data_IF_451289654166
#
_entry.id   IF_451289654166
#
_cell.length_a   1.000
_cell.length_b   1.000
_cell.length_c   1.000
_cell.angle_alpha   90.00
_cell.angle_beta   90.00
_cell.angle_gamma   90.00
#
_symmetry.space_group_name_H-M   'P 1'
#
loop_
_entity.id
_entity.type
_entity.pdbx_description
1 polymer ?
#
# COMPACT_ATOMS: atom_id res chain seq x y z
N UNK A 1 76.24 -30.10 27.19
CA UNK A 1 75.52 -30.92 26.03
C UNK A 1 73.92 -30.18 26.45
N UNK A 2 73.52 -29.69 25.17
CA UNK A 2 72.81 -29.87 24.41
C UNK A 2 71.07 -30.51 25.09
N UNK A 3 70.32 -29.34 25.08
CA UNK A 3 69.14 -30.43 24.34
C UNK A 3 68.27 -29.01 24.31
N UNK A 4 68.05 -28.73 22.89
CA UNK A 4 66.93 -28.28 22.18
C UNK A 4 65.74 -29.18 22.31
N UNK A 5 64.46 -28.07 22.56
CA UNK A 5 63.49 -28.19 22.40
C UNK A 5 62.30 -27.10 22.47
N UNK A 6 62.21 -26.42 21.58
CA UNK A 6 61.49 -25.63 20.78
C UNK A 6 60.62 -26.36 20.16
N UNK A 7 59.17 -26.01 20.65
CA UNK A 7 57.55 -26.47 20.46
C UNK A 7 57.52 -25.25 19.95
N UNK A 8 57.26 -24.75 18.22
CA UNK A 8 56.34 -23.95 18.12
C UNK A 8 54.94 -24.69 17.80
N UNK A 9 54.11 -24.05 18.59
CA UNK A 9 52.34 -24.35 18.59
C UNK A 9 51.82 -23.04 17.94
N UNK A 10 52.04 -23.07 17.14
CA UNK A 10 50.95 -22.40 15.86
C UNK A 10 49.59 -22.81 16.71
N UNK A 11 48.98 -21.63 17.03
CA UNK A 11 47.26 -21.73 17.43
C UNK A 11 46.95 -21.28 16.02
N UNK A 12 46.33 -21.70 14.53
CA UNK A 12 45.43 -20.97 13.67
C UNK A 12 44.26 -21.40 14.44
N UNK A 13 43.93 -19.94 14.81
CA UNK A 13 42.34 -19.42 14.74
C UNK A 13 42.24 -19.23 13.61
N UNK A 14 41.15 -19.86 13.20
CA UNK A 14 40.35 -20.25 12.06
C UNK A 14 39.46 -19.20 12.60
N UNK A 15 39.31 -17.82 11.99
CA UNK A 15 38.44 -16.88 12.16
C UNK A 15 37.35 -17.73 11.73
N UNK A 16 36.28 -17.87 11.85
CA UNK A 16 34.80 -18.23 11.57
C UNK A 16 34.39 -16.65 11.00
N UNK A 17 34.29 -16.39 9.95
CA UNK A 17 33.84 -15.39 8.61
C UNK A 17 32.25 -15.48 9.23
N UNK A 18 31.21 -15.65 10.12
CA UNK A 18 29.91 -15.43 10.59
C UNK A 18 29.80 -14.62 9.39
N UNK A 19 28.65 -14.69 8.09
CA UNK A 19 28.33 -13.29 7.49
C UNK A 19 27.39 -13.31 7.88
N UNK A 20 27.62 -12.10 8.41
CA UNK A 20 26.50 -11.20 8.39
C UNK A 20 25.65 -10.20 7.45
N UNK A 21 24.87 -11.05 7.24
CA UNK A 21 23.91 -10.86 6.57
C UNK A 21 22.38 -10.45 6.73
N UNK A 22 22.40 -9.18 8.13
CA UNK A 22 21.49 -8.07 8.09
C UNK A 22 21.67 -7.27 6.83
N UNK A 23 21.01 -7.45 5.42
CA UNK A 23 20.94 -6.34 4.34
C UNK A 23 20.30 -5.34 5.21
N UNK A 24 20.90 -4.26 5.22
CA UNK A 24 20.56 -2.79 5.90
C UNK A 24 20.04 -2.59 4.30
N UNK A 25 18.99 -2.33 5.01
CA UNK A 25 17.63 -2.01 3.62
C UNK A 25 18.78 -0.46 2.98
N UNK A 26 18.77 -0.73 1.46
CA UNK A 26 19.00 0.31 0.32
C UNK A 26 17.77 1.40 0.59
N UNK A 27 18.89 2.93 0.74
CA UNK A 27 17.49 3.93 1.05
C UNK A 27 17.00 4.20 0.07
N UNK A 28 17.68 4.15 -1.21
CA UNK A 28 17.17 4.79 -2.58
C UNK A 28 15.49 3.27 -2.86
N UNK A 29 16.01 2.06 -2.46
CA UNK A 29 15.16 0.94 -2.60
C UNK A 29 14.19 1.70 -1.71
N UNK A 30 14.03 1.76 -0.26
CA UNK A 30 13.41 2.15 0.21
C UNK A 30 12.35 3.56 0.12
N UNK A 31 12.74 4.37 -0.59
CA UNK A 31 12.33 5.61 -1.18
C UNK A 31 11.31 5.20 -1.79
N UNK A 32 11.83 4.27 -3.29
CA UNK A 32 11.32 3.78 -4.59
C UNK A 32 9.80 3.71 -4.09
N UNK A 33 10.00 2.13 -2.89
CA UNK A 33 8.96 1.72 -2.34
C UNK A 33 7.99 2.58 -1.59
N UNK A 34 8.35 3.18 -0.81
CA UNK A 34 7.66 4.53 -0.17
C UNK A 34 6.62 5.43 -1.27
N UNK A 35 7.27 6.06 -2.72
CA UNK A 35 7.12 6.94 -3.14
C UNK A 35 5.51 5.90 -4.03
N UNK A 36 6.34 4.97 -4.51
CA UNK A 36 4.95 4.08 -4.81
C UNK A 36 3.53 3.86 -4.28
N UNK A 37 3.99 3.57 -3.26
CA UNK A 37 2.73 3.96 -1.74
C UNK A 37 1.44 4.99 -1.52
N UNK A 38 2.75 6.54 -2.09
CA UNK A 38 2.32 7.76 -1.99
C UNK A 38 1.30 7.59 -3.09
N UNK A 39 1.79 7.25 -4.10
CA UNK A 39 1.34 7.36 -5.74
C UNK A 39 0.05 6.38 -5.17
N UNK A 40 -0.29 5.58 -4.53
CA UNK A 40 -1.11 4.04 -4.21
C UNK A 40 -2.09 5.11 -3.67
N UNK A 41 -1.79 6.20 -2.86
CA UNK A 41 -2.75 6.88 -1.82
C UNK A 41 -3.35 8.10 -2.44
N UNK A 42 -2.35 8.76 -3.33
CA UNK A 42 -2.92 9.65 -3.95
C UNK A 42 -4.09 9.81 -5.06
N UNK A 43 -4.24 8.20 -5.64
CA UNK A 43 -4.89 7.36 -6.92
C UNK A 43 -6.37 7.21 -5.84
N UNK A 44 -6.00 6.35 -4.73
CA UNK A 44 -7.21 6.30 -4.48
C UNK A 44 -7.83 7.45 -3.57
N UNK A 45 -7.17 9.05 -2.62
CA UNK A 45 -7.98 9.89 -2.52
C UNK A 45 -8.68 10.23 -4.03
N UNK A 46 -8.33 10.31 -5.05
CA UNK A 46 -9.07 10.89 -6.00
C UNK A 46 -10.21 9.80 -6.41
N UNK A 47 -10.14 8.23 -6.50
CA UNK A 47 -10.93 7.77 -6.75
C UNK A 47 -12.06 7.91 -5.68
N UNK A 48 -11.87 7.50 -4.57
CA UNK A 48 -12.86 8.20 -3.65
C UNK A 48 -13.75 9.40 -3.17
N UNK A 49 -12.71 10.48 -3.87
CA UNK A 49 -13.88 11.71 -3.84
C UNK A 49 -14.65 11.65 -5.16
N UNK A 50 -13.67 11.41 -6.44
CA UNK A 50 -14.93 11.17 -7.60
C UNK A 50 -16.17 10.53 -6.81
N UNK A 51 -15.97 8.75 -6.71
CA UNK A 51 -17.20 7.93 -6.08
C UNK A 51 -18.11 8.91 -5.46
N UNK A 52 -17.76 9.36 -4.25
CA UNK A 52 -18.38 10.40 -3.52
C UNK A 52 -19.49 12.04 -4.31
N UNK A 53 -19.15 12.42 -5.60
CA UNK A 53 -19.69 12.72 -6.58
C UNK A 53 -20.78 12.15 -6.85
N UNK A 54 -20.36 10.54 -7.23
CA UNK A 54 -21.73 9.80 -8.32
C UNK A 54 -22.90 9.10 -7.57
N UNK A 55 -22.51 8.78 -6.21
CA UNK A 55 -23.57 7.87 -5.44
C UNK A 55 -24.72 8.75 -4.93
N UNK A 56 -25.94 8.03 -4.87
CA UNK A 56 -26.97 8.68 -4.38
C UNK A 56 -27.32 8.88 -2.97
N UNK A 57 -26.93 7.89 -1.87
CA UNK A 57 -26.96 7.38 -0.70
C UNK A 57 -25.83 8.41 -0.04
N UNK A 58 -26.94 9.02 0.74
CA UNK A 58 -25.80 9.98 1.82
C UNK A 58 -24.25 8.83 2.80
N UNK A 59 -25.11 7.87 2.81
CA UNK A 59 -24.20 6.80 3.80
C UNK A 59 -22.58 6.76 2.58
N UNK A 60 -23.23 6.02 1.78
CA UNK A 60 -22.16 6.27 1.12
C UNK A 60 -21.32 7.12 0.41
N UNK A 61 -21.73 8.00 0.66
CA UNK A 61 -21.20 9.46 0.60
C UNK A 61 -20.49 9.99 1.71
N UNK A 62 -20.71 9.83 2.35
CA UNK A 62 -20.14 10.31 3.92
C UNK A 62 -18.51 9.28 4.38
N UNK A 63 -18.88 7.86 3.55
CA UNK A 63 -18.00 6.71 3.75
C UNK A 63 -16.64 7.12 2.89
N UNK A 64 -17.05 7.53 1.02
CA UNK A 64 -15.89 7.49 0.43
C UNK A 64 -15.37 8.92 0.65
N UNK A 65 -15.96 10.04 1.15
CA UNK A 65 -15.41 11.24 1.61
C UNK A 65 -14.47 10.80 2.84
N UNK A 66 -14.77 10.23 3.84
CA UNK A 66 -13.88 9.49 4.72
C UNK A 66 -12.42 8.91 4.45
N UNK A 67 -13.05 8.25 3.51
CA UNK A 67 -11.79 6.69 2.87
C UNK A 67 -10.69 7.72 2.06
N UNK A 68 -11.13 9.25 1.42
CA UNK A 68 -10.20 9.73 0.41
C UNK A 68 -9.91 10.58 1.39
N UNK A 69 -10.16 11.02 2.75
CA UNK A 69 -9.35 12.08 3.36
C UNK A 69 -8.47 11.03 4.02
N UNK A 70 -8.80 9.48 4.86
CA UNK A 70 -7.56 8.82 5.19
C UNK A 70 -6.53 8.70 4.25
N UNK A 71 -7.04 8.66 2.74
CA UNK A 71 -5.60 8.37 1.78
C UNK A 71 -4.87 9.50 1.74
N UNK A 72 -5.20 10.75 2.18
CA UNK A 72 -4.46 11.94 1.91
C UNK A 72 -3.66 11.91 2.86
N UNK A 73 -3.98 12.17 4.21
CA UNK A 73 -3.47 11.63 5.85
C UNK A 73 -2.27 10.47 5.33
N UNK A 74 -2.48 9.69 4.71
CA UNK A 74 -1.52 8.39 4.78
C UNK A 74 -0.13 8.71 3.61
N UNK A 75 -0.70 9.49 2.68
CA UNK A 75 0.47 10.24 1.65
C UNK A 75 0.93 11.03 2.15
N UNK A 76 0.86 12.10 3.00
CA UNK A 76 1.49 12.80 4.18
C UNK A 76 2.26 12.33 4.66
N UNK A 77 1.92 11.37 5.44
CA UNK A 77 2.60 10.50 6.69
C UNK A 77 4.07 9.44 5.62
N UNK A 78 3.95 9.05 4.38
CA UNK A 78 4.44 8.61 3.70
C UNK A 78 5.67 9.06 2.92
N UNK A 79 5.12 11.09 2.42
CA UNK A 79 6.09 11.70 2.37
C UNK A 79 6.99 11.94 3.37
N UNK A 80 6.58 12.43 4.80
CA UNK A 80 7.59 12.83 6.00
C UNK A 80 8.25 11.54 5.77
N UNK A 81 8.00 10.12 5.63
CA UNK A 81 9.06 9.61 5.57
C UNK A 81 10.14 9.52 4.60
N UNK A 82 9.97 9.66 3.43
CA UNK A 82 10.60 10.18 2.34
C UNK A 82 11.96 10.87 2.12
N UNK A 83 11.33 12.06 3.08
CA UNK A 83 12.13 13.78 3.33
C UNK A 83 12.79 13.09 4.66
N UNK A 84 12.79 12.18 5.10
CA UNK A 84 13.52 11.66 6.25
C UNK A 84 14.94 10.99 6.15
N UNK A 85 14.92 10.34 4.88
CA UNK A 85 15.36 9.30 4.29
C UNK A 85 16.10 10.72 3.43
N UNK A 86 16.19 11.10 3.12
CA UNK A 86 16.93 12.60 2.01
C UNK A 86 16.34 12.42 0.53
N UNK A 87 15.33 11.30 0.44
CA UNK A 87 14.25 11.76 -0.83
C UNK A 87 13.74 12.94 -1.00
N UNK A 88 13.09 12.78 -2.45
CA UNK A 88 12.28 13.34 -2.90
C UNK A 88 10.93 12.65 -3.35
N UNK A 89 10.03 12.97 -2.47
CA UNK A 89 8.36 12.45 -2.25
C UNK A 89 7.63 12.27 -3.65
N UNK A 90 8.03 13.44 -4.57
CA UNK A 90 7.30 14.04 -5.90
C UNK A 90 8.13 12.98 -7.13
N UNK A 91 9.34 12.44 -6.59
CA UNK A 91 9.76 11.46 -7.87
C UNK A 91 8.96 10.56 -7.59
N UNK A 92 8.00 10.04 -8.31
CA UNK A 92 7.31 9.01 -8.46
C UNK A 92 8.27 7.79 -9.46
N UNK A 93 9.23 6.83 -9.05
CA UNK A 93 10.22 6.19 -9.60
C UNK A 93 8.91 5.22 -10.66
N UNK A 94 9.33 3.63 -11.12
CA UNK A 94 9.05 2.95 -12.21
C UNK A 94 7.69 2.48 -11.69
N UNK A 95 7.37 2.51 -10.81
CA UNK A 95 6.25 2.25 -10.02
C UNK A 95 4.93 3.00 -9.91
N UNK A 96 4.44 3.23 -10.37
CA UNK A 96 3.75 4.68 -10.62
C UNK A 96 2.81 3.96 -11.55
N UNK A 97 2.89 3.28 -12.74
CA UNK A 97 2.65 2.65 -13.93
C UNK A 97 1.77 1.78 -13.63
N UNK A 98 1.61 0.91 -12.52
CA UNK A 98 0.81 -0.19 -12.63
C UNK A 98 -0.43 -0.02 -11.44
N UNK A 99 -0.33 1.31 -10.43
CA UNK A 99 -1.58 1.51 -9.57
C UNK A 99 -2.29 2.78 -10.20
N UNK A 100 -2.46 3.12 -11.66
CA UNK A 100 -3.19 4.06 -11.69
C UNK A 100 -4.82 3.42 -12.27
N UNK A 101 -4.41 1.52 -12.64
CA UNK A 101 -5.37 0.92 -13.40
C UNK A 101 -6.49 0.39 -12.51
N UNK A 102 -6.07 0.56 -11.30
CA UNK A 102 -7.56 0.51 -9.96
C UNK A 102 -8.43 1.64 -10.56
N UNK A 103 -8.13 2.72 -10.37
CA UNK A 103 -9.24 3.54 -10.76
C UNK A 103 -9.80 4.29 -12.22
N UNK A 104 -9.22 3.87 -12.68
CA UNK A 104 -9.12 4.20 -14.58
C UNK A 104 -11.08 4.07 -14.82
N UNK A 105 -11.77 3.50 -14.37
CA UNK A 105 -13.59 3.59 -14.51
C UNK A 105 -14.36 3.98 -13.98
N UNK A 106 -13.62 4.75 -12.84
CA UNK A 106 -14.35 5.77 -11.62
C UNK A 106 -15.23 6.46 -12.35
N UNK A 107 -14.88 7.23 -12.82
CA UNK A 107 -15.27 8.48 -13.79
C UNK A 107 -16.97 8.05 -14.46
N UNK A 108 -16.84 6.72 -15.58
CA UNK A 108 -17.76 5.74 -15.98
C UNK A 108 -18.84 5.73 -15.37
N UNK A 109 -18.63 5.05 -14.21
CA UNK A 109 -18.97 4.30 -13.86
C UNK A 109 -19.63 5.67 -12.69
N UNK A 110 -19.17 7.08 -12.08
CA UNK A 110 -19.76 8.20 -11.49
C UNK A 110 -21.17 8.54 -12.69
N UNK A 111 -20.76 8.22 -13.88
CA UNK A 111 -21.75 9.25 -14.93
C UNK A 111 -22.65 8.44 -14.80
N UNK A 112 -22.77 7.13 -14.88
CA UNK A 112 -24.08 6.26 -15.08
C UNK A 112 -24.75 6.18 -13.95
N UNK A 113 -24.34 7.22 -12.53
CA UNK A 113 -25.39 7.07 -11.51
C UNK A 113 -26.15 5.57 -10.80
N UNK A 114 -24.95 4.63 -10.98
CA UNK A 114 -25.25 3.33 -10.51
C UNK A 114 -24.54 3.38 -9.00
N UNK A 115 -25.12 2.79 -7.89
CA UNK A 115 -24.58 3.01 -6.85
C UNK A 115 -23.65 1.18 -6.66
N UNK A 116 -24.10 0.75 -7.40
CA UNK A 116 -23.39 -0.57 -7.44
C UNK A 116 -22.35 -0.55 -8.13
N UNK A 117 -22.00 0.06 -9.75
CA UNK A 117 -21.29 0.06 -10.08
C UNK A 117 -20.04 1.12 -9.96
N UNK A 118 -20.58 1.93 -9.10
CA UNK A 118 -19.24 2.94 -8.55
C UNK A 118 -18.98 1.83 -7.62
N UNK A 119 -19.05 1.32 -6.36
CA UNK A 119 -18.54 0.21 -5.61
C UNK A 119 -17.83 -0.60 -5.99
N UNK A 120 -18.17 -1.23 -7.42
CA UNK A 120 -17.49 -2.04 -8.04
C UNK A 120 -15.68 -1.61 -8.54
N UNK A 121 -15.95 -0.59 -8.78
CA UNK A 121 -14.75 0.66 -9.43
C UNK A 121 -13.88 0.59 -8.09
N UNK A 122 -14.47 1.46 -6.89
CA UNK A 122 -14.14 1.21 -5.55
C UNK A 122 -13.35 -0.06 -5.44
N UNK A 123 -13.93 -1.33 -5.11
CA UNK A 123 -13.14 -2.31 -4.96
C UNK A 123 -11.92 -2.41 -5.60
N UNK A 124 -12.40 -2.69 -6.72
CA UNK A 124 -10.89 -2.75 -7.77
C UNK A 124 -9.75 -1.57 -7.51
N UNK A 125 -10.25 -0.56 -6.98
CA UNK A 125 -9.56 0.40 -6.45
C UNK A 125 -8.36 0.18 -5.43
N UNK A 126 -9.02 -0.42 -4.30
CA UNK A 126 -8.98 -1.43 -2.89
C UNK A 126 -7.99 -2.16 -3.19
N UNK A 127 -8.34 -3.30 -3.99
CA UNK A 127 -7.77 -4.42 -4.28
C UNK A 127 -6.17 -3.79 -4.70
N UNK A 128 -5.96 -2.61 -6.07
CA UNK A 128 -4.42 -2.16 -6.17
C UNK A 128 -3.87 -1.84 -5.03
N UNK A 129 -4.69 -0.81 -4.53
CA UNK A 129 -4.05 -0.38 -2.89
C UNK A 129 -3.05 -1.77 -1.89
N UNK A 130 -4.20 -2.45 -1.80
CA UNK A 130 -4.17 -3.60 -0.69
C UNK A 130 -3.11 -4.09 -1.21
N UNK A 131 -2.80 -4.54 -2.46
CA UNK A 131 -1.76 -5.16 -3.15
C UNK A 131 -0.43 -4.46 -3.14
N UNK A 132 -0.56 -3.54 -3.38
CA UNK A 132 0.70 -2.62 -3.42
C UNK A 132 1.43 -2.58 -1.89
N UNK A 133 0.34 -2.31 -1.11
CA UNK A 133 1.05 -2.29 0.23
C UNK A 133 1.19 -3.64 1.01
N UNK A 134 0.94 -5.07 0.68
CA UNK A 134 1.32 -6.28 0.86
C UNK A 134 2.71 -6.57 0.13
N UNK A 135 2.96 -6.07 -1.30
CA UNK A 135 4.26 -5.92 -1.77
C UNK A 135 5.17 -5.25 -0.99
N UNK A 136 4.89 -4.37 -1.11
CA UNK A 136 5.78 -3.04 0.18
C UNK A 136 6.34 -3.90 1.41
N UNK A 137 5.12 -4.89 2.14
CA UNK A 137 6.05 -5.70 3.37
C UNK A 137 6.14 -6.84 2.79
N UNK A 138 6.45 -6.91 2.11
CA UNK A 138 7.19 -8.22 1.52
C UNK A 138 9.42 -7.48 1.77
N UNK A 139 9.18 -6.61 1.00
CA UNK A 139 10.30 -5.95 0.72
C UNK A 139 10.97 -5.80 2.54
N UNK A 140 12.64 -5.70 2.51
CA UNK A 140 13.65 -5.10 3.49
C UNK A 140 12.83 -3.82 4.07
N UNK A 141 12.25 -3.33 4.52
CA UNK A 141 12.49 -2.04 4.84
C UNK A 141 12.66 -2.03 6.56
N UNK A 142 13.40 -0.58 6.53
CA UNK A 142 13.30 -0.43 8.57
C UNK A 142 12.08 -0.70 9.65
N UNK A 143 12.29 -0.85 10.69
CA UNK A 143 11.51 -1.53 11.42
C UNK A 143 10.34 -0.08 11.59
N UNK A 144 10.94 1.07 11.88
CA UNK A 144 10.14 2.52 11.93
C UNK A 144 9.16 2.59 10.36
N UNK A 145 9.37 2.17 9.43
CA UNK A 145 8.92 2.29 8.21
C UNK A 145 7.91 1.37 8.24
N UNK A 146 8.62 0.16 8.68
CA UNK A 146 7.99 -1.39 8.34
C UNK A 146 6.00 -1.22 9.56
N UNK A 147 6.81 -0.33 10.44
CA UNK A 147 5.38 -0.37 11.12
C UNK A 147 4.19 0.68 10.91
N UNK A 148 5.15 1.60 10.57
CA UNK A 148 3.73 2.69 9.69
C UNK A 148 3.12 2.20 8.14
N UNK A 149 3.79 1.40 7.47
CA UNK A 149 3.35 0.87 6.46
C UNK A 149 2.66 -0.56 6.73
N UNK A 150 2.32 -1.17 7.72
CA UNK A 150 1.58 -2.00 8.60
C UNK A 150 0.12 -1.52 9.01
N UNK A 151 0.26 -0.38 9.87
CA UNK A 151 -0.80 0.17 10.30
C UNK A 151 -1.68 0.85 9.35
N UNK A 152 -0.89 1.59 8.20
CA UNK A 152 -1.58 1.98 7.08
C UNK A 152 -2.08 0.78 6.14
N UNK A 153 -2.17 -0.09 6.23
CA UNK A 153 -1.96 -1.66 5.44
C UNK A 153 -3.39 -1.93 6.32
N UNK A 154 -3.82 -1.86 7.25
CA UNK A 154 -4.17 -2.75 8.07
C UNK A 154 -5.74 -1.57 8.18
N UNK A 155 -5.56 -0.03 7.77
CA UNK A 155 -7.00 0.73 7.54
C UNK A 155 -7.22 0.71 6.17
N UNK A 156 -6.21 -0.14 4.97
CA UNK A 156 -7.18 -0.24 3.85
C UNK A 156 -7.63 -1.53 3.32
N UNK A 157 -6.99 -2.94 4.34
CA UNK A 157 -8.42 -3.86 4.70
C UNK A 157 -9.16 -3.59 4.91
N UNK A 158 -9.26 -2.83 6.08
CA UNK A 158 -10.58 -2.84 6.49
C UNK A 158 -11.67 -1.81 5.56
N UNK A 159 -11.06 -0.75 4.89
CA UNK A 159 -11.79 -0.31 3.73
C UNK A 159 -12.38 -1.12 2.34
N UNK A 160 -11.66 -1.89 2.30
CA UNK A 160 -11.49 -3.04 1.30
C UNK A 160 -12.69 -4.44 1.59
N UNK A 161 -12.51 -4.34 2.79
CA UNK A 161 -13.76 -5.30 3.23
C UNK A 161 -15.14 -4.52 3.63
N UNK A 162 -15.04 -3.26 3.93
CA UNK A 162 -16.70 -2.47 3.91
C UNK A 162 -16.88 -2.07 2.25
N UNK A 163 -15.49 -1.81 1.59
CA UNK A 163 -16.46 -1.57 0.39
C UNK A 163 -17.06 -2.86 -0.55
N UNK A 164 -16.81 -3.90 -0.02
CA UNK A 164 -16.61 -5.38 -0.83
C UNK A 164 -17.99 -5.43 0.07
N UNK A 165 -18.32 -5.26 1.27
CA UNK A 165 -19.60 -5.79 2.32
C UNK A 165 -20.89 -4.71 1.24
N UNK A 166 -20.66 -3.61 1.16
CA UNK A 166 -21.41 -2.12 0.49
C UNK A 166 -22.22 -3.01 -1.09
N UNK A 167 -21.17 -3.46 -1.58
CA UNK A 167 -21.15 -3.66 -3.21
C UNK A 167 -21.99 -4.86 -3.14
N UNK A 168 -21.72 -6.14 -2.40
CA UNK A 168 -22.76 -6.96 -2.49
C UNK A 168 -23.77 -7.10 -1.86
N UNK A 169 -24.24 -6.07 -0.84
CA UNK A 169 -25.81 -5.71 -0.67
C UNK A 169 -26.15 -4.75 -1.74
N UNK A 170 -25.44 -4.20 -2.50
CA UNK A 170 -26.22 -3.08 -3.55
C UNK A 170 -26.57 -4.31 -5.22
N UNK A 171 -25.35 -4.97 -5.44
CA UNK A 171 -25.96 -6.28 -6.18
C UNK A 171 -27.15 -6.95 -5.86
N UNK A 172 -27.10 -7.24 -5.08
CA UNK A 172 -28.52 -8.39 -4.18
C UNK A 172 -29.59 -7.01 -4.34
N UNK A 173 -29.64 -6.13 -4.42
CA UNK A 173 -30.80 -5.34 -3.94
C UNK A 173 -31.32 -5.26 -5.37
N UNK A 174 -30.06 -5.15 -6.21
CA UNK A 174 -30.74 -5.05 -7.80
C UNK A 174 -31.20 -6.12 -8.53
N UNK A 175 -30.62 -7.39 -8.09
CA UNK A 175 -31.36 -8.40 -8.33
C UNK A 175 -32.35 -9.08 -7.82
N UNK A 176 -32.69 -8.77 -6.72
CA UNK A 176 -34.26 -8.75 -5.98
C UNK A 176 -35.47 -8.08 -7.13
N UNK A 177 -34.83 -6.82 -7.01
CA UNK A 177 -35.88 -6.09 -7.79
C UNK A 177 -36.18 -6.22 -9.36
N UNK A 178 -34.91 -6.63 -10.02
CA UNK A 178 -35.57 -7.56 -11.26
C UNK A 178 -36.26 -9.02 -11.46
N UNK A 179 -36.04 -9.57 -10.36
CA UNK A 179 -36.95 -10.94 -10.02
C UNK A 179 -38.65 -10.56 -10.22
N UNK A 180 -38.90 -9.61 -9.82
CA UNK A 180 -40.82 -8.69 -8.62
C UNK A 180 -40.84 -8.03 -10.21
N UNK A 181 -41.26 -8.36 -11.97
CA UNK A 181 -41.49 -8.15 -12.44
C UNK A 181 -41.22 -9.09 -13.57
#
# INVERSE_FOLDING_TARGET
MINDYEATNAITTDAVVIPNTSATPDNDQVISILNGLIETCKDGQAGFQEAATGVQQTDLKTFFEKNGLQRSKFAGELQTLVQSLGGDPENSGSFAGALHRGWMNIKTAVTGKDDAAILNECERGEDSAKNAYQEALEQTLPDYIRDSVQVQYQFINAAHDEVKALRDKANNRSSTAATNH
#
